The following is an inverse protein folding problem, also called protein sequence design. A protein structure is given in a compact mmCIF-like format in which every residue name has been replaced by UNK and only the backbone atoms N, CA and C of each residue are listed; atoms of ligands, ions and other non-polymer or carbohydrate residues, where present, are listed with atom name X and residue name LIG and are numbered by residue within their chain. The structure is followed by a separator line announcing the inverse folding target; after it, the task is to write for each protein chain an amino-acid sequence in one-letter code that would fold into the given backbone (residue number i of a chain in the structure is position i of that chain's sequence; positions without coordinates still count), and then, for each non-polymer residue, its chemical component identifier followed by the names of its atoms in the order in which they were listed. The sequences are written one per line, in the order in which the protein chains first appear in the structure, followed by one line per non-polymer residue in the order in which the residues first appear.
data_IF_938117401217
#
_entry.id   IF_938117401217
#
_cell.length_a   1.000
_cell.length_b   1.000
_cell.length_c   1.000
_cell.angle_alpha   90.00
_cell.angle_beta   90.00
_cell.angle_gamma   90.00
#
_symmetry.space_group_name_H-M   'P 1'
#
loop_
_entity.id
_entity.type
_entity.pdbx_description
1 polymer ?
#
# COMPACT_ATOMS: atom_id res chain seq x y z
N UNK A 1 44.37 -30.80 -19.55
CA UNK A 1 44.72 -30.19 -18.59
C UNK A 1 43.62 -28.53 -18.80
N UNK A 2 42.93 -28.31 -18.23
CA UNK A 2 41.63 -27.81 -18.37
C UNK A 2 41.70 -26.64 -17.03
N UNK A 3 41.76 -26.11 -16.97
CA UNK A 3 41.71 -24.16 -15.99
C UNK A 3 41.97 -23.00 -16.46
N UNK A 4 41.31 -22.42 -16.71
CA UNK A 4 40.79 -20.62 -16.73
C UNK A 4 39.84 -20.50 -17.45
N UNK A 5 38.73 -20.63 -17.41
CA UNK A 5 37.35 -20.16 -17.81
C UNK A 5 36.27 -20.18 -16.90
N UNK A 6 36.32 -20.55 -15.32
CA UNK A 6 35.25 -20.20 -14.30
C UNK A 6 35.49 -18.85 -14.16
N UNK A 7 34.76 -17.95 -14.88
CA UNK A 7 33.94 -17.12 -14.23
C UNK A 7 33.88 -15.42 -13.76
N UNK A 8 34.63 -14.88 -14.88
CA UNK A 8 34.84 -13.18 -14.32
C UNK A 8 33.30 -12.88 -14.10
N UNK A 9 32.16 -13.87 -14.20
CA UNK A 9 30.76 -13.41 -13.95
C UNK A 9 30.35 -13.91 -12.15
N UNK A 10 31.63 -14.48 -11.44
CA UNK A 10 31.63 -14.93 -10.25
C UNK A 10 32.02 -14.16 -9.65
N UNK A 11 33.50 -13.13 -9.89
CA UNK A 11 33.46 -11.99 -9.35
C UNK A 11 32.88 -10.45 -9.23
N UNK A 12 31.65 -10.36 -10.38
CA UNK A 12 30.60 -10.08 -10.50
C UNK A 12 29.70 -9.91 -9.37
N UNK A 13 29.45 -10.98 -9.11
CA UNK A 13 28.62 -11.28 -8.20
C UNK A 13 29.13 -11.36 -7.06
N UNK A 14 29.75 -10.65 -6.71
CA UNK A 14 30.44 -9.50 -5.08
C UNK A 14 29.70 -8.12 -5.17
N UNK A 15 28.49 -8.05 -4.45
CA UNK A 15 28.28 -7.16 -4.06
C UNK A 15 27.87 -5.70 -4.81
N UNK A 16 26.95 -5.79 -6.23
CA UNK A 16 26.46 -4.48 -6.26
C UNK A 16 25.45 -4.27 -5.01
N UNK A 17 26.02 -3.40 -4.52
CA UNK A 17 24.98 -2.84 -3.17
C UNK A 17 24.46 -1.42 -3.70
N UNK A 18 23.50 -1.58 -4.30
CA UNK A 18 22.41 -0.70 -5.16
C UNK A 18 22.24 0.39 -4.01
N UNK A 19 22.45 1.89 -4.74
CA UNK A 19 22.94 2.84 -3.65
C UNK A 19 21.18 3.78 -3.24
N UNK A 20 19.96 3.02 -3.84
CA UNK A 20 18.82 3.44 -3.31
C UNK A 20 17.73 2.58 -4.65
N UNK A 21 16.65 3.01 -3.98
CA UNK A 21 15.77 2.27 -4.92
C UNK A 21 14.84 4.07 -5.57
N UNK A 22 14.43 3.37 -7.07
CA UNK A 22 13.36 4.30 -7.84
C UNK A 22 12.13 3.66 -7.45
N UNK A 23 10.91 4.28 -7.22
CA UNK A 23 9.57 4.07 -7.15
C UNK A 23 8.94 4.78 -8.30
N UNK A 24 8.60 3.93 -8.98
CA UNK A 24 7.90 4.15 -10.23
C UNK A 24 6.32 4.24 -10.08
N UNK A 25 5.79 4.81 -9.89
CA UNK A 25 4.23 4.99 -9.75
C UNK A 25 3.32 5.06 -11.01
N UNK A 26 3.29 3.85 -11.61
CA UNK A 26 2.18 4.40 -12.72
C UNK A 26 0.83 4.99 -12.74
N UNK A 27 0.65 5.54 -12.78
CA UNK A 27 -1.02 6.50 -12.86
C UNK A 27 -1.99 6.21 -13.84
N UNK A 28 -1.99 6.58 -15.18
CA UNK A 28 -2.85 6.77 -16.29
C UNK A 28 -1.86 6.74 -17.62
N UNK A 29 -2.87 6.63 -18.09
CA UNK A 29 -2.50 6.66 -19.89
C UNK A 29 -3.78 7.51 -20.31
N UNK A 30 -3.24 8.89 -20.82
CA UNK A 30 -4.47 9.96 -21.89
C UNK A 30 -4.53 9.63 -23.30
N UNK A 31 -5.37 9.23 -23.91
CA UNK A 31 -5.65 9.49 -24.96
C UNK A 31 -4.38 9.05 -26.00
N UNK A 32 -4.03 7.60 -25.51
CA UNK A 32 -3.75 6.24 -26.54
C UNK A 32 -4.21 6.06 -28.10
N UNK A 33 -3.52 5.73 -28.67
CA UNK A 33 -3.56 5.19 -29.67
C UNK A 33 -4.32 3.90 -30.36
N UNK A 34 -5.60 4.30 -30.96
CA UNK A 34 -6.35 3.19 -30.95
C UNK A 34 -5.43 2.06 -31.68
N UNK A 35 -5.62 0.78 -31.45
CA UNK A 35 -4.62 -0.49 -32.30
C UNK A 35 -5.46 -1.38 -33.14
N UNK A 36 -6.81 -1.63 -32.16
CA UNK A 36 -8.03 -2.67 -32.04
C UNK A 36 -9.16 -2.02 -33.64
N UNK A 37 -9.19 -3.23 -33.89
CA UNK A 37 -10.18 -2.54 -34.91
C UNK A 37 -11.95 -2.27 -34.46
N UNK A 38 -11.91 -1.82 -32.79
CA UNK A 38 -12.92 -1.95 -32.21
C UNK A 38 -12.98 0.03 -31.78
N UNK A 39 -11.74 0.28 -32.36
CA UNK A 39 -11.46 1.79 -32.00
C UNK A 39 -10.81 2.14 -30.73
N UNK A 40 -10.47 1.19 -29.80
CA UNK A 40 -9.92 1.23 -28.38
C UNK A 40 -8.55 0.05 -28.73
N UNK A 41 -8.35 -0.08 -27.68
CA UNK A 41 -6.88 -0.94 -26.86
C UNK A 41 -6.60 -2.04 -25.75
N UNK A 42 -5.80 -2.51 -25.56
CA UNK A 42 -5.81 -3.67 -24.05
C UNK A 42 -4.39 -2.89 -23.88
N UNK A 43 -4.26 -1.71 -23.12
CA UNK A 43 -3.08 -1.05 -22.89
C UNK A 43 -2.41 -1.99 -21.60
N UNK A 44 -0.80 -2.09 -21.89
CA UNK A 44 -0.33 -2.04 -20.67
C UNK A 44 1.51 -2.00 -21.24
N UNK A 45 1.67 -1.36 -19.89
CA UNK A 45 3.81 -0.80 -20.07
C UNK A 45 4.30 -1.78 -19.47
N UNK A 46 5.87 -2.07 -20.04
CA UNK A 46 6.65 -2.62 -19.75
C UNK A 46 7.64 -1.07 -19.45
N UNK A 47 8.31 -1.49 -18.07
CA UNK A 47 9.50 -0.54 -17.76
C UNK A 47 10.89 -1.58 -18.01
N UNK A 48 12.43 -0.76 -18.13
CA UNK A 48 13.14 -1.00 -17.77
C UNK A 48 14.16 0.05 -17.20
N UNK A 49 15.21 -0.88 -16.55
CA UNK A 49 16.36 -0.04 -16.01
C UNK A 49 17.37 -0.56 -15.64
N UNK A 50 18.43 -0.52 -16.59
CA UNK A 50 19.73 -1.46 -16.88
C UNK A 50 19.24 -3.09 -17.13
N UNK A 51 19.32 -4.13 -16.51
CA UNK A 51 19.12 -5.54 -16.41
C UNK A 51 17.51 -5.90 -15.64
N UNK A 52 16.99 -4.61 -14.95
CA UNK A 52 15.52 -4.70 -14.19
C UNK A 52 14.45 -4.96 -15.29
N UNK A 53 13.41 -5.37 -15.20
CA UNK A 53 12.39 -5.37 -16.48
C UNK A 53 11.05 -5.23 -15.05
N UNK A 54 9.67 -4.88 -16.24
CA UNK A 54 8.70 -4.50 -15.11
C UNK A 54 7.62 -4.31 -16.11
N UNK A 55 6.42 -4.93 -16.15
CA UNK A 55 5.27 -4.62 -16.61
C UNK A 55 4.09 -4.83 -15.92
N UNK A 56 3.10 -3.48 -16.36
CA UNK A 56 1.59 -3.45 -15.98
C UNK A 56 0.88 -4.44 -15.96
N UNK A 57 -0.34 -4.54 -15.62
CA UNK A 57 -1.62 -5.48 -16.06
C UNK A 57 -1.81 -4.65 -16.97
N UNK A 58 -2.33 -5.41 -17.80
CA UNK A 58 -3.36 -5.70 -19.59
C UNK A 58 -4.62 -4.39 -18.86
N UNK A 59 -4.72 -3.53 -19.38
CA UNK A 59 -6.50 -2.65 -18.94
C UNK A 59 -6.89 -2.75 -20.46
N UNK A 60 -8.26 -3.66 -20.16
CA UNK A 60 -8.74 -3.85 -21.57
C UNK A 60 -9.96 -2.63 -21.93
N UNK A 61 -9.83 -2.83 -23.82
CA UNK A 61 -10.61 -1.51 -24.43
C UNK A 61 -10.84 -0.03 -23.81
N UNK A 62 -9.80 0.23 -23.54
CA UNK A 62 -9.58 2.00 -23.25
C UNK A 62 -8.41 2.34 -24.02
N UNK A 63 -8.68 3.96 -24.14
CA UNK A 63 -7.71 4.63 -24.92
C UNK A 63 -7.21 5.43 -23.76
N UNK A 64 -7.75 5.93 -22.25
CA UNK A 64 -7.47 6.43 -21.21
C UNK A 64 -6.97 5.26 -19.69
N UNK A 65 -6.39 4.54 -20.06
CA UNK A 65 -5.94 3.25 -18.91
C UNK A 65 -5.77 3.92 -17.88
N UNK A 66 -6.83 3.44 -16.33
CA UNK A 66 -6.00 3.50 -15.11
C UNK A 66 -5.32 2.37 -14.59
N UNK A 67 -3.76 2.60 -14.42
CA UNK A 67 -3.20 1.30 -13.53
C UNK A 67 -2.91 1.25 -12.20
N UNK A 68 -2.48 2.98 -12.04
CA UNK A 68 -2.01 3.04 -10.63
C UNK A 68 -1.33 1.95 -10.00
N UNK A 69 -0.38 1.45 -10.39
CA UNK A 69 0.54 0.83 -10.04
C UNK A 69 1.98 0.87 -9.95
N UNK A 70 2.24 0.41 -8.81
CA UNK A 70 3.87 0.98 -8.23
C UNK A 70 4.73 0.16 -8.57
N UNK A 71 6.39 0.60 -9.59
CA UNK A 71 7.52 -0.29 -9.70
C UNK A 71 8.84 0.40 -9.08
N UNK A 72 9.25 -0.94 -8.46
CA UNK A 72 10.75 -0.50 -7.60
C UNK A 72 11.95 -0.75 -8.14
N UNK A 73 13.02 0.10 -8.81
CA UNK A 73 13.97 -0.44 -9.36
C UNK A 73 15.29 0.25 -8.70
N UNK A 74 15.55 -1.14 -8.34
CA UNK A 74 17.47 -0.85 -8.21
C UNK A 74 18.37 -0.09 -8.50
N UNK A 75 18.96 1.07 -7.98
CA UNK A 75 19.91 2.28 -8.38
C UNK A 75 20.58 1.71 -8.20
N UNK A 76 21.94 1.35 -9.33
CA UNK A 76 23.16 0.84 -8.87
C UNK A 76 24.00 1.88 -9.60
N UNK A 77 24.02 2.56 -9.73
CA UNK A 77 24.78 3.72 -10.71
C UNK A 77 24.62 5.59 -10.15
N UNK A 78 25.88 5.55 -9.70
CA UNK A 78 26.07 7.39 -9.15
C UNK A 78 25.02 8.02 -9.68
N UNK A 79 24.96 8.14 -11.34
CA UNK A 79 25.00 9.53 -12.17
C UNK A 79 23.41 9.17 -12.17
N UNK A 80 22.16 8.21 -11.58
CA UNK A 80 21.25 7.71 -12.20
C UNK A 80 21.29 7.38 -13.77
N UNK A 81 20.14 6.03 -13.91
CA UNK A 81 19.89 5.58 -15.06
C UNK A 81 19.19 5.90 -15.91
N UNK A 82 18.57 5.73 -16.75
CA UNK A 82 17.82 5.92 -17.94
C UNK A 82 16.49 4.62 -18.02
N UNK A 83 15.39 5.14 -17.52
CA UNK A 83 13.97 4.24 -17.32
C UNK A 83 13.31 4.55 -18.95
N UNK A 84 13.43 3.09 -19.29
CA UNK A 84 12.94 3.17 -20.85
C UNK A 84 11.76 2.77 -20.57
N UNK A 85 10.55 3.41 -21.10
CA UNK A 85 8.94 3.43 -20.65
C UNK A 85 8.41 2.75 -22.06
N UNK A 86 7.71 1.52 -22.36
CA UNK A 86 7.40 1.53 -23.25
C UNK A 86 5.81 0.39 -23.40
N UNK A 87 5.14 1.56 -24.03
CA UNK A 87 3.27 1.22 -23.79
C UNK A 87 3.40 0.28 -25.23
N UNK A 88 2.30 -0.79 -25.17
CA UNK A 88 2.05 -1.66 -26.30
C UNK A 88 0.15 -2.36 -25.80
N UNK A 89 -0.11 -2.75 -26.82
CA UNK A 89 -1.64 -3.65 -27.00
C UNK A 89 -1.12 -4.78 -26.79
N UNK A 90 -2.19 -5.46 -26.06
CA UNK A 90 -2.71 -7.20 -25.65
C UNK A 90 -3.54 -7.20 -26.74
N UNK A 91 -2.79 -7.99 -28.03
CA UNK A 91 -3.49 -8.86 -28.96
C UNK A 91 -4.15 -10.28 -28.41
N UNK A 92 -4.94 -10.47 -28.63
CA UNK A 92 -5.61 -12.41 -28.28
C UNK A 92 -4.99 -12.67 -29.88
N UNK A 93 -3.77 -13.83 -30.02
CA UNK A 93 -3.65 -14.83 -30.82
C UNK A 93 -2.66 -14.08 -31.98
N UNK A 94 -2.43 -12.54 -32.02
CA UNK A 94 -1.16 -12.21 -32.53
C UNK A 94 -0.59 -11.22 -31.88
N UNK A 95 0.80 -10.96 -32.32
CA UNK A 95 2.02 -10.11 -31.35
C UNK A 95 1.62 -9.02 -31.19
N UNK A 96 1.47 -8.73 -29.94
CA UNK A 96 1.17 -7.33 -29.01
C UNK A 96 1.63 -5.78 -29.81
N UNK A 97 0.60 -5.20 -30.41
CA UNK A 97 1.30 -4.25 -31.31
C UNK A 97 2.17 -2.79 -30.33
N UNK A 98 2.71 -2.09 -30.80
CA UNK A 98 3.33 -1.25 -29.88
C UNK A 98 2.71 0.02 -30.45
N UNK A 99 2.53 0.81 -29.06
CA UNK A 99 1.60 2.29 -29.16
C UNK A 99 2.72 3.05 -28.92
N UNK A 100 3.44 3.37 -28.38
CA UNK A 100 4.61 4.31 -28.15
C UNK A 100 5.50 4.31 -27.21
N UNK A 101 6.91 4.86 -27.04
CA UNK A 101 7.81 5.02 -26.00
C UNK A 101 8.41 6.44 -25.28
N UNK A 102 8.60 5.96 -23.82
CA UNK A 102 8.95 7.42 -23.08
C UNK A 102 10.61 6.98 -22.50
N UNK A 103 11.32 7.72 -22.44
CA UNK A 103 12.78 7.87 -21.67
C UNK A 103 12.11 8.86 -20.26
N UNK A 104 12.58 8.00 -19.26
CA UNK A 104 12.65 9.02 -18.18
C UNK A 104 14.67 8.88 -17.58
N UNK A 105 14.97 10.18 -17.61
CA UNK A 105 16.44 10.41 -16.88
C UNK A 105 16.50 10.74 -15.62
N UNK A 106 17.11 9.90 -14.53
CA UNK A 106 16.91 9.67 -13.32
C UNK A 106 18.06 10.91 -13.03
N UNK A 107 18.67 11.55 -13.52
CA UNK A 107 19.53 12.04 -13.00
C UNK A 107 18.98 13.56 -13.11
N UNK A 108 18.26 14.03 -13.66
CA UNK A 108 17.47 15.39 -13.88
C UNK A 108 16.88 15.51 -12.77
N UNK A 109 16.11 14.45 -12.36
CA UNK A 109 14.96 14.44 -11.29
C UNK A 109 15.83 14.41 -8.97
N UNK A 110 15.36 15.25 -8.30
CA UNK A 110 15.75 15.67 -7.37
C UNK A 110 16.20 14.16 -6.32
N UNK A 111 16.53 14.32 -5.58
CA UNK A 111 16.49 13.10 -4.83
C UNK A 111 15.67 13.20 -3.73
N UNK A 112 15.00 12.45 -3.05
CA UNK A 112 13.79 12.31 -1.56
C UNK A 112 12.62 13.24 -1.69
N UNK A 113 12.65 13.59 -3.60
CA UNK A 113 11.43 14.18 -3.81
C UNK A 113 10.41 13.14 -4.71
N UNK A 114 9.05 12.88 -4.60
CA UNK A 114 8.02 12.54 -6.07
C UNK A 114 7.90 13.32 -6.87
N UNK A 115 8.05 13.15 -8.04
CA UNK A 115 8.10 13.73 -9.38
C UNK A 115 6.79 13.85 -10.04
N UNK A 116 5.94 14.58 -10.01
CA UNK A 116 5.21 13.94 -11.42
C UNK A 116 5.63 14.49 -12.47
N UNK A 117 5.28 13.42 -13.35
CA UNK A 117 6.01 13.49 -14.92
C UNK A 117 4.73 13.21 -15.92
N UNK A 118 4.64 14.02 -16.49
CA UNK A 118 3.59 13.74 -17.98
C UNK A 118 4.72 13.86 -19.37
N UNK A 119 4.44 12.47 -19.35
CA UNK A 119 5.40 12.34 -20.46
C UNK A 119 4.96 11.53 -22.02
N UNK A 120 5.03 12.85 -23.17
CA UNK A 120 4.06 12.52 -24.40
C UNK A 120 5.03 10.98 -24.50
N UNK A 121 4.46 10.12 -25.49
CA UNK A 121 4.82 9.16 -26.17
C UNK A 121 5.36 9.00 -27.17
N UNK A 122 6.70 9.40 -27.46
CA UNK A 122 7.13 8.91 -28.40
C UNK A 122 7.13 8.05 -29.56
N UNK A 123 6.97 8.15 -30.82
CA UNK A 123 6.85 7.49 -32.12
C UNK A 123 5.21 6.76 -31.61
N UNK A 124 4.33 7.51 -30.80
CA UNK A 124 2.88 7.21 -30.68
C UNK A 124 2.39 8.39 -30.36
N UNK A 125 0.76 8.52 -29.76
CA UNK A 125 -0.10 9.22 -29.58
C UNK A 125 -0.34 8.88 -28.07
N UNK A 126 -0.39 10.11 -27.47
CA UNK A 126 -0.34 10.11 -25.76
C UNK A 126 -0.07 10.58 -25.21
N UNK A 127 0.04 10.60 -24.05
CA UNK A 127 0.19 10.69 -22.53
C UNK A 127 0.76 9.30 -21.48
N UNK A 128 1.66 9.79 -21.07
CA UNK A 128 1.33 8.88 -19.52
C UNK A 128 2.31 10.27 -18.30
N UNK A 129 1.01 9.30 -17.22
CA UNK A 129 1.29 9.91 -16.51
C UNK A 129 1.66 8.92 -14.93
N UNK A 130 3.26 9.87 -14.32
CA UNK A 130 3.82 8.86 -13.58
C UNK A 130 4.14 9.77 -12.47
N UNK A 131 4.52 9.10 -11.61
CA UNK A 131 4.87 9.47 -10.05
C UNK A 131 6.55 8.68 -10.02
N UNK A 132 7.39 9.77 -9.97
CA UNK A 132 8.89 9.14 -10.09
C UNK A 132 9.71 9.84 -8.70
N UNK A 133 9.98 8.92 -7.78
CA UNK A 133 10.41 9.00 -5.96
C UNK A 133 12.18 8.33 -6.38
N UNK A 134 12.78 9.16 -6.36
CA UNK A 134 14.03 8.58 -5.82
C UNK A 134 14.45 8.75 -4.72
N UNK A 135 14.75 7.51 -4.26
CA UNK A 135 14.85 7.54 -2.42
C UNK A 135 16.69 7.00 -2.40
N UNK A 136 17.70 7.55 -3.55
CA UNK A 136 18.63 7.41 -3.22
C UNK A 136 19.58 8.92 -3.00
N UNK A 137 19.03 8.66 -1.83
CA UNK A 137 20.30 9.66 -1.24
C UNK A 137 21.29 9.46 -1.01
N UNK A 138 22.35 10.91 -1.25
CA UNK A 138 24.01 10.21 -1.00
C UNK A 138 23.65 9.96 0.87
N UNK A 139 23.01 10.13 1.72
CA UNK A 139 22.50 9.92 3.26
C UNK A 139 21.95 8.77 3.11
N UNK A 140 21.70 8.12 2.47
CA UNK A 140 20.93 6.53 2.77
C UNK A 140 21.65 5.66 1.71
N UNK A 141 22.18 4.79 2.94
CA UNK A 141 23.53 3.97 2.51
C UNK A 141 22.92 2.94 2.81
N UNK A 142 23.39 1.39 1.74
CA UNK A 142 23.63 0.20 2.29
C UNK A 142 24.60 -0.39 2.18
N UNK A 143 25.33 -1.11 3.16
CA UNK A 143 26.19 -1.52 3.94
C UNK A 143 25.91 -3.06 4.22
N UNK A 144 27.08 -3.86 4.11
CA UNK A 144 27.56 -5.11 4.77
C UNK A 144 27.79 -4.79 6.07
N UNK A 145 27.47 -5.65 6.75
CA UNK A 145 27.65 -6.26 8.02
C UNK A 145 29.33 -5.50 8.46
N UNK A 146 30.18 -5.81 7.45
CA UNK A 146 31.66 -5.60 7.79
C UNK A 146 32.13 -3.88 7.12
N UNK A 147 30.99 -2.84 7.01
CA UNK A 147 31.13 -1.60 6.84
C UNK A 147 29.93 -0.81 8.09
N UNK A 148 30.08 -1.16 9.33
CA UNK A 148 29.16 -0.83 10.18
C UNK A 148 29.95 0.73 10.63
N UNK A 149 29.12 1.75 9.93
CA UNK A 149 29.70 3.20 10.24
C UNK A 149 29.71 3.55 11.24
N UNK A 150 28.64 3.34 12.44
CA UNK A 150 28.73 3.15 13.59
C UNK A 150 29.61 2.93 15.00
N UNK A 151 30.64 1.80 14.52
CA UNK A 151 31.21 1.05 14.41
C UNK A 151 32.76 1.61 14.47
N UNK A 152 32.89 2.03 13.64
CA UNK A 152 34.28 3.30 12.93
C UNK A 152 33.77 4.72 14.43
N UNK A 153 34.62 4.59 15.30
CA UNK A 153 34.34 5.88 16.05
C UNK A 153 34.39 7.13 15.29
N UNK A 154 35.36 7.50 14.68
CA UNK A 154 35.65 8.50 13.94
C UNK A 154 34.04 9.18 13.17
N UNK A 155 33.46 8.27 12.50
CA UNK A 155 32.16 8.69 11.57
C UNK A 155 30.86 8.47 12.83
N UNK A 156 31.61 7.95 13.87
CA UNK A 156 30.45 8.19 15.14
C UNK A 156 30.73 9.53 15.38
N UNK A 157 31.71 9.81 15.49
CA UNK A 157 32.14 11.38 16.27
C UNK A 157 31.65 12.46 15.49
N UNK A 158 31.48 11.86 13.51
CA UNK A 158 31.62 13.14 12.64
C UNK A 158 29.74 13.16 12.69
N UNK A 159 29.24 12.09 13.07
CA UNK A 159 27.68 12.25 12.87
C UNK A 159 27.20 12.60 14.37
N UNK A 160 27.76 12.54 15.54
CA UNK A 160 27.48 12.93 16.94
C UNK A 160 27.55 14.77 16.45
N UNK A 161 29.39 15.19 16.12
CA UNK A 161 28.54 16.37 15.52
C UNK A 161 27.91 17.35 15.12
N UNK A 162 27.32 16.68 13.64
CA UNK A 162 26.54 17.21 12.82
C UNK A 162 25.18 17.12 13.46
N UNK A 163 24.92 16.49 14.29
CA UNK A 163 23.76 16.09 15.43
C UNK A 163 24.02 16.66 16.67
N UNK A 164 24.68 17.57 17.05
CA UNK A 164 25.11 18.41 18.44
C UNK A 164 24.12 19.40 18.31
N UNK A 165 24.04 19.65 19.56
CA UNK A 165 23.06 20.90 19.84
C UNK A 165 23.40 21.98 19.46
N UNK A 166 24.89 22.53 19.19
CA UNK A 166 25.15 23.71 18.80
C UNK A 166 24.58 23.87 17.37
N UNK A 167 24.55 22.48 16.21
CA UNK A 167 24.48 22.95 14.99
C UNK A 167 23.15 23.30 14.63
N UNK A 168 22.44 24.11 15.47
CA UNK A 168 20.91 24.30 15.50
C UNK A 168 19.95 24.92 14.15
N UNK A 169 21.00 26.07 13.59
CA UNK A 169 20.59 26.51 12.28
C UNK A 169 20.84 25.99 10.56
N UNK A 170 21.47 24.55 10.95
CA UNK A 170 22.16 24.07 9.44
C UNK A 170 20.81 22.94 9.35
N UNK A 171 20.71 23.22 8.22
CA UNK A 171 19.61 22.08 7.47
C UNK A 171 18.28 21.91 8.52
N UNK A 172 17.45 22.48 8.31
CA UNK A 172 16.10 22.42 9.15
C UNK A 172 15.42 20.99 8.88
N UNK A 173 15.71 21.02 7.36
CA UNK A 173 14.63 19.19 7.16
C UNK A 173 15.19 17.74 7.87
N UNK A 174 16.47 18.08 8.17
CA UNK A 174 17.37 17.14 8.71
C UNK A 174 17.48 16.91 10.17
N UNK A 175 16.87 16.40 10.82
CA UNK A 175 16.33 16.22 12.24
C UNK A 175 17.26 15.07 12.53
N UNK A 176 17.97 14.01 12.33
CA UNK A 176 19.00 13.16 12.67
C UNK A 176 19.08 12.14 11.87
N UNK A 177 19.51 11.02 12.59
CA UNK A 177 20.17 10.12 11.78
C UNK A 177 19.54 8.59 12.38
N UNK A 178 18.93 7.36 11.49
CA UNK A 178 18.31 6.25 11.70
C UNK A 178 19.69 5.31 11.22
N UNK A 179 20.44 4.27 11.93
CA UNK A 179 20.51 3.40 11.25
C UNK A 179 20.28 1.89 11.75
N UNK A 180 19.53 0.89 10.74
CA UNK A 180 18.62 0.17 11.02
C UNK A 180 19.99 -1.57 10.20
N UNK A 181 19.92 -2.37 11.36
CA UNK A 181 20.92 -3.96 10.87
C UNK A 181 19.71 -4.60 10.88
N UNK A 182 19.28 -5.51 9.47
CA UNK A 182 18.78 -6.12 9.60
C UNK A 182 19.35 -7.52 9.30
N UNK A 183 19.11 -8.39 10.58
CA UNK A 183 20.26 -9.45 11.22
C UNK A 183 19.72 -10.69 10.43
N UNK A 184 18.10 -11.01 10.51
CA UNK A 184 17.92 -12.42 10.15
C UNK A 184 16.54 -12.46 11.09
N UNK A 185 15.46 -13.11 9.90
CA UNK A 185 14.09 -13.55 10.64
C UNK A 185 14.31 -15.39 10.57
N UNK A 186 13.05 -15.96 11.94
CA UNK A 186 13.29 -16.73 12.01
C UNK A 186 11.58 -17.32 11.66
N UNK A 187 11.23 -18.89 11.65
CA UNK A 187 10.29 -19.60 11.68
C UNK A 187 9.15 -18.32 10.86
N UNK A 188 9.42 -18.35 9.63
CA UNK A 188 8.81 -17.52 8.69
C UNK A 188 7.32 -18.05 8.06
N UNK A 189 6.10 -17.89 7.65
CA UNK A 189 5.07 -18.64 6.94
C UNK A 189 5.95 -19.14 5.41
N UNK A 190 5.71 -20.14 5.33
CA UNK A 190 5.86 -20.94 4.21
C UNK A 190 4.60 -20.26 3.02
N UNK A 191 5.15 -19.78 1.89
CA UNK A 191 3.97 -19.31 0.69
C UNK A 191 4.04 -20.23 -0.51
N UNK A 192 5.43 -20.60 -0.62
CA UNK A 192 5.85 -21.61 -1.76
C UNK A 192 4.80 -23.16 -1.59
N UNK A 193 4.66 -23.68 -2.89
CA UNK A 193 4.06 -25.04 -3.31
C UNK A 193 5.19 -26.14 -2.59
N UNK A 194 6.38 -26.04 -2.14
CA UNK A 194 7.65 -26.19 -1.93
C UNK A 194 7.58 -26.22 -0.18
N UNK A 195 6.82 -25.64 0.63
CA UNK A 195 6.90 -25.22 1.84
C UNK A 195 7.77 -24.72 2.37
N UNK A 196 8.21 -23.37 1.61
CA UNK A 196 9.65 -22.91 1.52
C UNK A 196 9.12 -21.51 1.16
N UNK A 197 9.43 -20.29 1.38
CA UNK A 197 9.42 -18.87 0.83
C UNK A 197 11.54 -18.91 0.29
N UNK A 198 11.49 -17.41 -0.44
CA UNK A 198 12.07 -17.09 -0.84
C UNK A 198 12.25 -15.48 -0.26
N UNK A 199 12.55 -15.59 1.13
CA UNK A 199 11.90 -14.00 1.62
C UNK A 199 13.15 -13.07 1.33
N UNK A 200 13.05 -11.92 1.35
CA UNK A 200 13.52 -10.53 1.35
C UNK A 200 12.58 -9.40 2.02
N UNK A 201 13.02 -8.77 2.77
CA UNK A 201 12.96 -7.61 3.50
C UNK A 201 13.25 -6.04 3.09
N UNK A 202 11.87 -5.60 3.41
CA UNK A 202 11.82 -4.01 2.92
C UNK A 202 11.72 -3.53 3.99
N UNK A 203 12.60 -2.26 4.24
CA UNK A 203 13.18 -1.40 5.65
C UNK A 203 12.44 0.27 4.66
N UNK A 204 11.43 0.81 5.67
CA UNK A 204 10.61 1.63 5.44
C UNK A 204 10.39 2.83 6.20
N UNK A 205 10.80 4.41 5.84
CA UNK A 205 10.73 5.19 7.02
C UNK A 205 10.54 6.25 5.91
N UNK A 206 9.38 6.71 6.35
CA UNK A 206 8.46 7.84 5.48
C UNK A 206 8.07 7.24 3.66
N UNK A 207 8.71 8.23 3.52
CA UNK A 207 8.75 8.17 1.80
C UNK A 207 10.29 7.05 1.54
N UNK A 208 11.08 6.74 2.20
CA UNK A 208 12.72 6.73 1.49
C UNK A 208 12.14 4.71 2.05
N UNK A 209 12.81 3.88 0.89
CA UNK A 209 11.96 2.37 1.12
C UNK A 209 13.36 1.98 0.51
N UNK A 210 13.86 0.99 1.45
CA UNK A 210 15.16 0.11 1.40
C UNK A 210 14.68 -1.44 1.55
N UNK A 211 15.12 -2.18 0.47
CA UNK A 211 14.74 -3.73 0.39
C UNK A 211 16.26 -4.22 0.69
N UNK A 212 16.17 -5.83 1.22
CA UNK A 212 17.86 -6.55 1.02
C UNK A 212 17.77 -7.27 0.18
N UNK A 213 18.70 -8.22 -0.19
CA UNK A 213 18.60 -9.15 -1.23
C UNK A 213 17.95 -10.42 -0.47
N UNK A 214 16.93 -11.37 -2.05
CA UNK A 214 16.20 -11.92 -1.61
C UNK A 214 17.20 -13.79 -1.11
N UNK A 215 16.43 -13.94 0.04
CA UNK A 215 16.98 -15.57 0.16
C UNK A 215 16.70 -16.35 -0.13
N UNK A 216 16.95 -17.25 -1.50
CA UNK A 216 16.11 -18.85 -1.79
C UNK A 216 15.84 -19.88 -0.70
N UNK A 217 14.84 -20.28 -0.79
CA UNK A 217 14.40 -21.44 -0.28
C UNK A 217 14.25 -21.70 1.48
N UNK A 218 14.14 -20.55 1.83
CA UNK A 218 14.55 -20.73 4.20
C UNK A 218 13.91 -19.78 4.34
N UNK A 219 13.22 -20.52 5.36
CA UNK A 219 12.10 -19.53 6.51
C UNK A 219 13.21 -18.97 7.39
N UNK A 220 14.24 -19.23 7.84
CA UNK A 220 15.22 -18.70 8.86
C UNK A 220 16.11 -17.64 7.73
N UNK A 221 16.18 -16.96 7.41
CA UNK A 221 16.47 -16.15 6.13
C UNK A 221 17.91 -15.33 7.26
N UNK A 222 19.40 -15.15 6.57
CA UNK A 222 19.98 -14.34 7.71
C UNK A 222 20.53 -13.56 6.68
N UNK A 223 20.34 -12.13 6.64
CA UNK A 223 20.59 -10.88 5.42
C UNK A 223 22.05 -10.68 5.88
N UNK A 224 21.86 -9.87 6.67
CA UNK A 224 23.33 -9.50 7.75
C UNK A 224 23.58 -8.18 7.09
N UNK A 225 22.27 -7.21 6.91
CA UNK A 225 22.14 -5.60 6.33
C UNK A 225 22.35 -4.55 6.87
N UNK A 226 23.14 -3.94 6.48
CA UNK A 226 22.66 -2.66 7.42
C UNK A 226 22.20 -1.54 6.42
N UNK A 227 21.19 -0.61 7.10
CA UNK A 227 20.65 0.39 6.21
C UNK A 227 20.40 1.86 7.25
N UNK A 228 20.77 2.72 6.57
CA UNK A 228 20.85 3.93 7.04
C UNK A 228 20.20 4.84 6.72
N UNK A 229 18.84 6.22 7.59
CA UNK A 229 18.12 7.13 6.76
C UNK A 229 18.39 7.92 7.62
N UNK A 230 18.11 9.40 6.83
CA UNK A 230 17.84 10.53 7.57
C UNK A 230 16.55 10.36 8.39
N UNK A 231 16.34 10.93 9.30
CA UNK A 231 15.61 11.40 10.42
C UNK A 231 14.83 12.45 9.59
N UNK A 232 13.23 12.91 9.21
CA UNK A 232 13.07 14.22 9.21
C UNK A 232 12.07 14.55 10.01
N UNK A 233 11.55 13.70 10.94
CA UNK A 233 10.09 13.58 12.22
C UNK A 233 10.97 12.09 12.81
N UNK A 234 11.25 12.74 13.84
CA UNK A 234 11.41 12.12 15.09
C UNK A 234 10.21 10.96 15.73
N UNK A 235 9.14 11.46 14.82
CA UNK A 235 7.62 11.10 15.31
C UNK A 235 7.42 10.28 14.48
N UNK A 236 8.40 9.86 13.12
CA UNK A 236 8.37 8.75 12.06
C UNK A 236 8.01 7.46 12.97
N UNK A 237 7.49 6.08 11.92
CA UNK A 237 7.49 4.85 12.65
C UNK A 237 8.17 4.24 11.13
N UNK A 238 9.14 3.14 11.81
CA UNK A 238 9.99 2.86 10.79
C UNK A 238 8.83 1.26 10.61
N UNK A 239 8.89 1.16 9.58
CA UNK A 239 7.91 0.16 9.33
C UNK A 239 8.90 -0.72 8.65
N UNK A 240 9.10 -2.19 9.08
CA UNK A 240 9.70 -3.21 8.17
C UNK A 240 8.94 -4.35 8.05
N UNK A 241 8.84 -4.88 6.74
CA UNK A 241 8.08 -6.07 6.07
C UNK A 241 8.88 -6.96 5.32
N UNK A 242 8.47 -8.11 5.53
CA UNK A 242 8.98 -9.29 4.80
C UNK A 242 7.85 -9.67 3.95
N UNK A 243 8.55 -9.77 3.09
CA UNK A 243 7.77 -10.46 1.35
C UNK A 243 8.73 -11.80 0.90
N UNK A 244 7.92 -12.58 0.38
CA UNK A 244 8.41 -13.82 -0.58
C UNK A 244 8.21 -13.06 -2.25
N UNK A 245 9.92 -13.81 -2.52
CA UNK A 245 10.23 -13.34 -4.16
C UNK A 245 9.21 -14.28 -4.89
N UNK A 246 8.48 -14.20 -5.84
CA UNK A 246 7.80 -14.70 -6.82
C UNK A 246 8.48 -14.04 -8.16
N UNK A 247 8.82 -15.18 -8.97
CA UNK A 247 9.29 -14.96 -10.05
C UNK A 247 8.39 -14.34 -11.17
N UNK A 248 7.12 -14.99 -10.87
CA UNK A 248 5.97 -14.35 -12.18
C UNK A 248 4.83 -13.52 -11.60
N UNK A 249 4.92 -12.68 -10.35
CA UNK A 249 3.82 -12.64 -9.49
C UNK A 249 4.24 -11.26 -8.60
N UNK A 250 3.50 -10.84 -8.23
CA UNK A 250 3.68 -9.37 -6.77
C UNK A 250 4.43 -10.52 -5.87
N UNK A 251 4.98 -9.83 -4.97
CA UNK A 251 5.77 -10.29 -3.81
C UNK A 251 4.69 -10.58 -2.91
N UNK A 252 4.53 -11.81 -2.38
CA UNK A 252 4.17 -12.41 -1.49
C UNK A 252 3.86 -11.43 0.16
N UNK A 253 3.07 -11.37 0.75
CA UNK A 253 3.40 -10.55 2.43
C UNK A 253 3.82 -11.93 3.55
N UNK A 254 4.41 -12.06 3.87
CA UNK A 254 5.00 -12.88 4.58
C UNK A 254 4.71 -12.11 6.29
N UNK A 255 4.99 -10.87 6.52
CA UNK A 255 4.79 -10.01 7.87
C UNK A 255 5.11 -8.74 8.29
N UNK A 256 4.77 -7.72 8.47
CA UNK A 256 5.12 -6.47 9.16
C UNK A 256 5.75 -5.80 10.63
N UNK A 257 6.53 -5.47 10.76
CA UNK A 257 6.50 -4.52 11.99
C UNK A 257 6.87 -3.24 11.73
N UNK A 258 6.01 -2.60 12.85
CA UNK A 258 6.14 -0.70 12.77
C UNK A 258 6.97 -0.46 14.13
N UNK A 259 7.63 0.23 14.24
CA UNK A 259 8.70 0.88 14.95
C UNK A 259 8.51 2.30 15.26
N UNK A 260 7.94 3.28 16.13
CA UNK A 260 8.11 4.45 16.41
C UNK A 260 9.54 4.68 16.82
N UNK A 261 9.99 5.75 15.95
CA UNK A 261 11.54 6.41 16.57
C UNK A 261 12.07 6.49 17.81
N UNK A 262 11.09 6.87 18.74
CA UNK A 262 10.99 7.00 20.21
C UNK A 262 11.21 6.07 20.69
N UNK A 263 10.29 4.69 20.66
CA UNK A 263 10.50 3.17 21.43
C UNK A 263 11.75 2.89 20.94
N UNK A 264 12.81 3.40 20.41
CA UNK A 264 13.69 2.76 19.85
C UNK A 264 15.39 2.67 20.99
N UNK A 265 15.51 1.88 21.08
CA UNK A 265 17.19 1.56 22.08
C UNK A 265 18.50 1.59 21.74
N UNK A 266 19.00 2.20 21.22
CA UNK A 266 20.00 2.07 20.87
C UNK A 266 21.20 1.05 21.04
N UNK A 267 21.76 0.29 20.33
CA UNK A 267 22.84 -0.97 20.57
C UNK A 267 22.18 -2.05 20.98
N UNK A 268 20.50 -2.19 21.23
CA UNK A 268 20.68 -3.62 21.35
C UNK A 268 19.55 -4.44 20.34
N UNK A 269 20.27 -5.48 19.89
CA UNK A 269 19.48 -6.54 19.24
C UNK A 269 18.42 -7.03 19.90
N UNK A 270 16.93 -6.90 19.23
CA UNK A 270 16.14 -6.90 19.60
C UNK A 270 14.85 -8.34 18.74
N UNK A 271 14.01 -8.69 19.17
CA UNK A 271 13.51 -9.79 18.52
C UNK A 271 12.08 -9.11 18.18
N UNK A 272 11.30 -9.09 16.88
CA UNK A 272 10.01 -8.37 16.53
C UNK A 272 9.28 -9.58 15.97
N UNK A 273 8.00 -9.56 16.74
CA UNK A 273 7.25 -10.60 16.26
C UNK A 273 6.52 -9.81 15.03
N UNK A 274 6.44 -10.82 13.90
CA UNK A 274 5.75 -10.08 12.56
C UNK A 274 4.19 -10.17 12.61
N UNK A 275 3.66 -9.12 11.83
CA UNK A 275 2.18 -9.25 12.76
C UNK A 275 1.39 -8.95 10.74
N UNK A 276 -0.16 -9.16 11.01
CA UNK A 276 -0.52 -9.08 9.44
C UNK A 276 -0.41 -7.49 8.93
N UNK A 277 -0.81 -7.54 7.50
CA UNK A 277 -0.62 -6.24 6.74
C UNK A 277 -1.31 -5.08 7.48
N UNK A 278 -2.37 -4.95 8.43
CA UNK A 278 -3.52 -4.52 9.27
C UNK A 278 -2.57 -3.71 10.29
N UNK A 279 -1.41 -4.65 10.86
CA UNK A 279 -0.95 -5.03 12.35
C UNK A 279 -1.77 -5.23 13.37
N UNK A 280 -2.58 -5.27 13.26
CA UNK A 280 -4.08 -6.03 14.32
C UNK A 280 -3.54 -7.48 14.81
N UNK A 281 -2.80 -8.07 14.03
CA UNK A 281 -2.98 -9.82 15.17
C UNK A 281 -1.30 -9.91 14.58
N UNK A 282 -0.72 -11.04 15.45
CA UNK A 282 0.49 -11.85 14.94
C UNK A 282 0.49 -12.65 13.82
N UNK A 283 1.39 -12.62 13.31
CA UNK A 283 2.08 -13.71 12.26
C UNK A 283 2.81 -14.78 12.36
N UNK A 284 3.11 -15.59 11.41
CA UNK A 284 4.25 -16.65 12.31
C UNK A 284 5.46 -16.00 11.50
N UNK A 285 6.56 -16.10 12.31
CA UNK A 285 7.53 -16.00 12.16
C UNK A 285 8.49 -14.37 13.14
N UNK A 286 9.40 -14.14 13.51
CA UNK A 286 10.38 -13.36 14.57
C UNK A 286 11.39 -12.51 13.24
N UNK A 287 11.33 -11.30 13.40
CA UNK A 287 12.52 -10.37 12.43
C UNK A 287 13.88 -10.26 13.61
N UNK A 288 14.89 -9.98 13.73
CA UNK A 288 15.92 -9.65 14.42
C UNK A 288 17.00 -8.41 14.18
N UNK A 289 16.58 -7.25 14.58
CA UNK A 289 16.82 -6.35 14.38
C UNK A 289 17.32 -5.65 15.54
N UNK A 290 18.86 -5.04 15.22
CA UNK A 290 19.84 -3.90 15.90
C UNK A 290 19.23 -2.30 15.32
N UNK A 291 19.20 -1.30 16.48
CA UNK A 291 18.64 -0.11 15.40
C UNK A 291 19.41 1.12 16.12
N UNK A 292 19.91 1.86 15.66
CA UNK A 292 20.57 3.10 16.36
C UNK A 292 20.04 4.24 16.27
N UNK A 293 19.50 5.33 16.58
CA UNK A 293 19.21 6.68 16.64
C UNK A 293 19.55 7.58 17.22
N UNK A 294 19.88 8.59 16.51
CA UNK A 294 21.11 9.69 16.77
C UNK A 294 20.34 11.23 15.98
N UNK A 295 19.79 12.45 17.17
CA UNK A 295 19.07 13.29 16.67
C UNK A 295 19.56 14.40 17.49
N UNK A 296 19.06 15.60 16.80
CA UNK A 296 18.88 16.51 17.65
C UNK A 296 17.41 17.12 18.27
N UNK A 297 17.28 16.99 19.46
CA UNK A 297 16.06 17.16 20.20
C UNK A 297 15.28 18.51 19.95
N UNK A 298 16.28 19.64 19.79
CA UNK A 298 16.05 21.30 19.91
C UNK A 298 15.30 21.11 18.16
N UNK A 299 16.03 20.80 17.09
CA UNK A 299 15.52 20.43 16.20
C UNK A 299 14.52 19.67 15.74
N UNK A 300 14.76 18.75 16.00
CA UNK A 300 13.08 17.84 16.58
C UNK A 300 11.97 18.44 16.99
N UNK A 301 11.77 18.94 18.52
CA UNK A 301 10.92 19.87 18.88
C UNK A 301 10.33 20.84 18.01
N UNK A 302 11.48 21.62 17.57
CA UNK A 302 10.81 22.77 16.45
C UNK A 302 10.58 22.22 14.61
N UNK A 303 10.76 21.15 14.61
CA UNK A 303 10.34 20.35 13.49
C UNK A 303 8.66 19.66 13.73
N UNK A 304 8.52 19.14 15.29
CA UNK A 304 7.11 18.94 15.55
C UNK A 304 5.79 20.12 15.16
N UNK A 305 6.48 21.19 15.07
CA UNK A 305 5.75 22.54 15.18
C UNK A 305 5.22 22.72 13.45
N UNK A 306 5.56 21.93 12.50
CA UNK A 306 5.47 21.73 10.77
C UNK A 306 4.82 20.44 10.39
N UNK A 307 4.02 20.83 9.74
CA UNK A 307 3.13 19.53 9.04
C UNK A 307 3.65 18.58 8.59
N UNK A 308 3.27 17.09 8.92
CA UNK A 308 4.13 15.72 8.74
C UNK A 308 4.22 15.73 7.26
N UNK A 309 5.17 15.28 6.59
CA UNK A 309 5.05 15.22 4.86
C UNK A 309 4.31 14.13 4.86
N UNK A 310 3.33 14.04 3.89
CA UNK A 310 2.50 13.25 3.24
C UNK A 310 3.29 12.18 2.65
N UNK A 311 2.45 10.97 3.07
CA UNK A 311 3.10 9.41 2.38
C UNK A 311 2.43 9.37 1.12
N UNK A 312 3.60 9.76 0.36
CA UNK A 312 2.83 9.93 -1.39
C UNK A 312 2.70 8.11 -1.81
N UNK A 313 3.16 7.51 -1.09
CA UNK A 313 3.13 5.87 -1.53
C UNK A 313 1.64 5.23 -0.05
N UNK A 314 0.54 5.41 -0.80
CA UNK A 314 -0.25 5.12 -0.47
C UNK A 314 -1.10 3.35 -0.81
N UNK A 315 -0.51 2.50 -0.35
CA UNK A 315 -1.69 1.24 -1.15
C UNK A 315 -2.79 1.77 -0.80
N UNK A 316 -3.76 1.46 -2.38
CA UNK A 316 -5.10 1.80 -2.43
C UNK A 316 -5.54 0.94 -1.66
N UNK A 317 -6.33 1.09 -0.38
CA UNK A 317 -7.43 0.30 0.35
C UNK A 317 -8.50 0.05 -0.83
N UNK A 318 -8.25 -1.60 -1.30
CA UNK A 318 -9.18 -1.83 -2.05
C UNK A 318 -10.32 -1.65 -1.11
N UNK A 319 -11.39 -0.96 -1.99
CA UNK A 319 -12.52 -0.60 -1.53
C UNK A 319 -13.46 -2.25 -2.03
N UNK A 320 -13.98 -2.71 -0.53
CA UNK A 320 -13.93 -4.27 -0.55
C UNK A 320 -15.85 -3.99 -1.36
N UNK A 321 -15.80 -4.49 -2.72
CA UNK A 321 -17.23 -4.47 -2.97
C UNK A 321 -18.00 -4.88 -2.40
N UNK A 322 -18.00 -6.04 -1.92
CA UNK A 322 -18.69 -6.75 -0.71
C UNK A 322 -18.98 -5.88 0.26
N UNK A 323 -18.08 -4.96 1.27
CA UNK A 323 -18.49 -3.81 1.76
C UNK A 323 -19.72 -3.20 1.44
N UNK A 324 -19.22 -2.43 0.26
CA UNK A 324 -20.06 -1.56 -0.23
C UNK A 324 -21.79 -2.36 -0.92
N UNK A 325 -21.28 -2.94 -1.68
CA UNK A 325 -22.16 -4.26 -1.42
C UNK A 325 -23.67 -4.16 -0.61
N UNK A 326 -23.03 -4.73 0.35
CA UNK A 326 -23.95 -5.01 1.85
C UNK A 326 -23.92 -3.95 2.85
N UNK A 327 -23.50 -2.47 2.68
CA UNK A 327 -24.14 -1.39 2.51
C UNK A 327 -25.20 -0.87 1.97
N UNK A 328 -25.25 -0.62 0.31
CA UNK A 328 -26.23 -0.94 -0.51
C UNK A 328 -27.51 -1.45 -0.22
N UNK A 329 -27.26 -2.48 0.59
CA UNK A 329 -28.38 -3.49 0.48
C UNK A 329 -29.19 -3.13 1.39
N UNK A 330 -28.87 -2.57 2.54
CA UNK A 330 -28.69 -2.11 3.87
C UNK A 330 -29.82 -1.29 3.34
N UNK A 331 -28.87 0.11 2.83
CA UNK A 331 -30.01 1.03 2.52
C UNK A 331 -31.05 0.90 1.36
N UNK A 332 -30.77 -0.01 0.67
CA UNK A 332 -31.94 -0.21 -0.14
C UNK A 332 -33.13 -0.75 0.62
N UNK A 333 -33.00 -1.47 1.92
CA UNK A 333 -34.16 -1.74 2.89
C UNK A 333 -34.53 -0.74 3.59
N UNK A 334 -33.94 0.08 4.15
CA UNK A 334 -34.34 1.26 4.77
C UNK A 334 -35.32 2.35 3.86
N UNK A 335 -34.76 2.53 2.32
CA UNK A 335 -35.62 3.20 1.32
C UNK A 335 -37.03 2.06 1.17
N UNK A 336 -36.94 1.31 0.79
CA UNK A 336 -38.04 0.01 0.66
C UNK A 336 -39.30 0.45 1.57
N UNK A 337 -38.84 0.24 2.94
CA UNK A 337 -39.67 0.42 4.30
C UNK A 337 -40.43 2.05 4.04
N UNK A 338 -39.45 3.03 3.72
CA UNK A 338 -40.05 4.31 3.64
C UNK A 338 -41.16 4.61 2.52
N UNK A 339 -40.42 3.61 1.31
CA UNK A 339 -41.71 4.21 -0.38
C UNK A 339 -42.71 2.98 0.18
N UNK A 340 -43.05 1.82 1.27
CA UNK A 340 -43.89 1.34 1.63
C UNK A 340 -44.85 1.67 2.83
N UNK A 341 -44.51 2.29 3.54
CA UNK A 341 -44.96 3.11 4.14
C UNK A 341 -45.83 4.64 4.08
N UNK A 342 -44.90 5.09 2.62
CA UNK A 342 -45.77 6.47 2.17
C UNK A 342 -47.39 5.87 1.40
N UNK A 343 -46.54 4.50 0.49
CA UNK A 343 -48.20 4.00 -0.10
C UNK A 343 -48.92 3.50 0.97
N UNK A 344 -48.67 2.93 2.12
CA UNK A 344 -49.69 2.74 2.98
C UNK A 344 -50.29 4.15 3.31
N UNK A 345 -49.54 5.01 3.58
CA UNK A 345 -50.32 6.43 3.89
C UNK A 345 -51.12 7.20 2.89
N UNK A 346 -50.63 7.14 1.49
CA UNK A 346 -51.68 7.26 0.33
C UNK A 346 -53.00 6.33 0.33
N UNK A 347 -52.88 5.07 0.21
CA UNK A 347 -54.26 4.42 0.45
C UNK A 347 -54.93 4.02 1.85
N UNK A 348 -54.11 5.17 2.64
CA UNK A 348 -54.98 5.30 3.59
C UNK A 348 -55.80 6.70 3.37
N UNK A 349 -55.86 7.56 2.77
CA UNK A 349 -56.11 9.26 2.41
C UNK A 349 -57.12 8.68 1.10
N UNK A 350 -56.92 7.74 0.39
CA UNK A 350 -57.47 7.27 -1.04
C UNK A 350 -58.65 6.29 -0.03
N UNK A 351 -58.71 6.31 0.71
CA UNK A 351 -59.63 5.48 1.32
C UNK A 351 -60.14 3.66 0.60
N UNK A 352 -59.29 3.63 0.38
CA UNK A 352 -59.35 1.86 -0.72
C UNK A 352 -60.00 0.76 0.79
N UNK A 353 -59.52 1.16 1.46
CA UNK A 353 -60.38 0.09 2.71
C UNK A 353 -60.34 0.76 3.51
N UNK A 354 -62.28 1.66 3.63
CA UNK A 354 -62.57 2.02 4.84
C UNK A 354 -62.37 1.47 6.34
N UNK A 355 -62.53 0.34 6.69
CA UNK A 355 -62.05 -0.28 8.26
C UNK A 355 -60.79 0.65 8.58
N UNK A 356 -59.50 0.27 7.50
CA UNK A 356 -58.60 1.19 7.77
C UNK A 356 -58.06 2.34 7.91
N UNK A 357 -58.75 2.78 7.23
CA UNK A 357 -58.68 4.47 6.87
C UNK A 357 -59.45 5.09 8.17
N UNK A 358 -60.50 4.54 8.79
CA UNK A 358 -61.22 5.09 9.85
C UNK A 358 -60.14 4.73 11.04
N UNK A 359 -59.47 3.83 11.11
CA UNK A 359 -58.65 3.25 11.70
C UNK A 359 -57.26 3.87 12.29
N UNK A 360 -56.99 4.45 11.19
CA UNK A 360 -55.63 5.41 10.96
C UNK A 360 -55.94 6.86 11.18
N UNK A 361 -57.26 7.23 10.72
CA UNK A 361 -58.19 8.25 11.20
C UNK A 361 -58.52 8.81 12.80
N UNK A 362 -58.84 7.88 13.36
CA UNK A 362 -58.98 7.95 15.06
C UNK A 362 -57.63 7.89 15.52
N UNK A 363 -56.54 6.75 15.02
CA UNK A 363 -55.45 7.04 15.66
C UNK A 363 -55.18 7.90 15.49
N UNK A 364 -54.81 9.12 14.31
CA UNK A 364 -54.34 10.30 14.12
C UNK A 364 -55.21 11.00 15.11
N UNK A 365 -56.57 11.28 15.66
CA UNK A 365 -56.88 12.21 16.36
C UNK A 365 -56.52 11.81 18.12
N UNK A 366 -56.38 10.55 18.70
CA UNK A 366 -55.82 10.27 19.45
C UNK A 366 -54.47 11.22 19.83
N UNK A 367 -53.67 10.65 18.98
CA UNK A 367 -52.08 11.07 18.60
C UNK A 367 -51.99 12.64 19.13
N UNK A 368 -52.86 13.65 17.95
CA UNK A 368 -52.90 14.99 18.11
C UNK A 368 -54.04 15.67 19.19
N UNK A 369 -54.56 15.06 19.91
CA UNK A 369 -55.43 15.08 20.91
C UNK A 369 -54.71 15.26 22.44
N UNK A 370 -53.37 14.01 22.33
CA UNK A 370 -52.60 13.64 23.34
C UNK A 370 -51.33 14.43 23.38
N UNK A 371 -50.66 14.81 22.19
CA UNK A 371 -49.56 14.56 22.26
C UNK A 371 -48.62 15.79 20.91
N UNK A 372 -48.54 16.75 21.74
CA UNK A 372 -47.66 17.97 21.00
C UNK A 372 -46.22 17.90 20.03
N UNK A 373 -46.14 19.12 18.81
CA UNK A 373 -45.18 18.50 18.33
C UNK A 373 -43.59 18.24 18.45
N UNK A 374 -43.13 19.11 20.13
CA UNK A 374 -42.06 18.64 20.55
C UNK A 374 -41.74 17.25 21.02
N UNK A 375 -42.90 16.46 21.18
CA UNK A 375 -42.54 15.27 21.87
C UNK A 375 -42.25 14.26 20.52
N UNK A 376 -42.44 14.77 18.88
CA UNK A 376 -41.95 13.50 18.33
C UNK A 376 -40.42 13.36 18.31
N UNK A 377 -39.42 13.48 19.08
CA UNK A 377 -37.83 13.07 19.09
C UNK A 377 -38.09 12.18 19.96
N UNK A 378 -38.87 12.02 21.36
CA UNK A 378 -39.04 11.26 22.20
C UNK A 378 -39.69 9.75 21.67
N UNK A 379 -40.58 10.05 20.44
CA UNK A 379 -41.28 8.43 19.83
C UNK A 379 -40.04 8.04 19.16
N UNK A 380 -38.98 8.97 18.81
CA UNK A 380 -38.06 8.06 17.98
C UNK A 380 -37.30 7.23 19.22
N UNK A 381 -37.28 7.67 20.15
CA UNK A 381 -36.60 6.63 21.61
C UNK A 381 -37.39 5.29 21.72
N UNK A 382 -38.87 5.36 21.05
CA UNK A 382 -39.74 3.97 21.69
C UNK A 382 -40.02 3.06 20.33
N UNK A 383 -39.21 4.00 18.91
CA UNK A 383 -39.09 3.19 17.75
C UNK A 383 -37.25 1.99 17.97
N UNK A 384 -36.79 2.81 19.27
CA UNK A 384 -35.03 2.24 19.55
C UNK A 384 -35.49 1.20 20.37
N UNK A 385 -36.38 1.52 21.58
CA UNK A 385 -36.96 0.79 22.17
C UNK A 385 -37.31 -0.31 21.53
N UNK A 386 -38.13 -0.68 20.62
CA UNK A 386 -39.52 -1.79 19.50
C UNK A 386 -38.37 -2.15 19.24
N UNK A 387 -37.22 -1.87 18.68
CA UNK A 387 -36.19 -2.22 17.23
C UNK A 387 -35.07 -3.50 18.52
N UNK A 388 -34.78 -2.78 20.10
CA UNK A 388 -34.08 -3.34 20.88
C UNK A 388 -34.96 -4.82 21.50
N UNK A 389 -36.38 -4.97 21.82
CA UNK A 389 -37.25 -5.79 22.06
C UNK A 389 -37.35 -6.34 20.45
N UNK A 390 -37.20 -6.09 19.46
CA UNK A 390 -37.53 -7.26 18.34
C UNK A 390 -35.74 -8.06 18.25
N UNK A 391 -34.42 -7.42 18.58
CA UNK A 391 -33.45 -8.34 18.76
C UNK A 391 -33.67 -9.11 19.92
N UNK A 392 -34.24 -8.73 21.01
CA UNK A 392 -33.99 -9.63 21.84
C UNK A 392 -35.01 -10.68 22.26
N UNK A 393 -36.15 -10.53 21.33
CA UNK A 393 -37.51 -11.34 21.33
C UNK A 393 -37.03 -12.42 20.13
N UNK A 394 -35.56 -12.54 19.41
CA UNK A 394 -35.52 -13.69 18.74
C UNK A 394 -35.81 -13.91 17.58
N UNK A 395 -36.92 -12.74 17.05
CA UNK A 395 -37.78 -13.27 16.24
C UNK A 395 -37.04 -11.88 14.97
N UNK A 396 -35.91 -11.84 14.86
CA UNK A 396 -35.24 -11.83 13.74
C UNK A 396 -35.46 -12.30 12.82
N UNK A 397 -35.90 -11.83 11.69
CA UNK A 397 -36.07 -12.83 10.01
C UNK A 397 -34.58 -12.88 8.93
N UNK A 398 -34.16 -13.14 10.03
CA UNK A 398 -32.27 -13.45 9.64
C UNK A 398 -32.26 -14.64 8.29
N UNK A 399 -33.50 -14.84 8.07
CA UNK A 399 -33.68 -16.09 6.97
C UNK A 399 -33.39 -15.79 5.77
N UNK A 400 -33.36 -14.39 5.13
CA UNK A 400 -32.92 -13.70 4.39
C UNK A 400 -31.08 -13.37 4.02
N UNK A 401 -30.81 -13.50 5.30
CA UNK A 401 -29.14 -12.86 5.27
C UNK A 401 -28.37 -14.01 4.83
N UNK A 402 -28.60 -15.02 5.26
CA UNK A 402 -28.48 -16.32 4.67
C UNK A 402 -28.27 -16.74 3.30
N UNK A 403 -29.14 -16.27 2.63
CA UNK A 403 -29.08 -16.71 1.14
C UNK A 403 -28.05 -15.07 0.39
N UNK A 404 -27.82 -14.46 1.21
CA UNK A 404 -27.08 -13.64 0.94
C UNK A 404 -25.47 -14.21 1.29
N UNK A 405 -25.12 -14.40 2.42
CA UNK A 405 -24.35 -15.02 2.80
C UNK A 405 -23.73 -16.39 1.90
N UNK A 406 -24.70 -17.34 1.89
CA UNK A 406 -24.26 -18.16 0.92
C UNK A 406 -24.11 -17.51 -0.63
N UNK A 407 -24.47 -17.07 -1.17
CA UNK A 407 -24.37 -16.00 -2.44
C UNK A 407 -23.10 -15.32 -2.47
N UNK A 408 -22.56 -14.98 -1.02
CA UNK A 408 -21.07 -13.96 -0.80
C UNK A 408 -20.27 -15.45 -0.79
N UNK A 409 -20.42 -16.44 -0.34
CA UNK A 409 -19.31 -17.59 -0.05
C UNK A 409 -18.76 -18.30 -1.39
N UNK A 410 -19.91 -18.18 -2.30
CA UNK A 410 -19.39 -19.20 -3.43
C UNK A 410 -18.93 -18.31 -4.31
N UNK A 411 -18.39 -16.85 -4.44
CA UNK A 411 -17.81 -15.96 -5.04
C UNK A 411 -16.81 -15.40 -4.08
N UNK A 412 -16.50 -15.75 -2.73
CA UNK A 412 -15.25 -15.56 -2.28
C UNK A 412 -14.34 -17.32 -2.98
N UNK A 413 -14.96 -17.82 -3.17
CA UNK A 413 -14.48 -19.10 -3.78
C UNK A 413 -14.05 -19.51 -5.55
N UNK A 414 -14.59 -18.35 -5.82
CA UNK A 414 -14.52 -17.80 -7.36
C UNK A 414 -13.15 -17.08 -7.42
N UNK A 415 -13.09 -15.94 -6.28
CA UNK A 415 -11.81 -14.83 -6.38
C UNK A 415 -10.95 -15.54 -5.85
N UNK A 416 -10.92 -16.53 -5.22
CA UNK A 416 -9.74 -17.24 -4.44
C UNK A 416 -9.13 -18.61 -6.02
N UNK A 417 -10.21 -18.79 -6.67
CA UNK A 417 -9.27 -19.35 -8.04
C UNK A 417 -8.87 -18.66 -9.15
N UNK A 418 -9.21 -17.40 -9.42
CA UNK A 418 -8.52 -16.26 -10.41
C UNK A 418 -7.35 -15.82 -9.77
N UNK A 419 -6.93 -15.44 -8.39
CA UNK A 419 -6.02 -15.44 -7.67
C UNK A 419 -4.85 -16.89 -7.19
N UNK A 420 -5.19 -18.28 -7.83
CA UNK A 420 -4.20 -19.45 -7.88
C UNK A 420 -3.76 -19.40 -9.02
#
# INVERSE_FOLDING_TARGET
FQTQSLRLSDLHRKSQLWRGIVSVTLIEGRELKAMDANGLSDPYVKFRLGHQKYKSKIVPKTLNPQWREQFDFHLYEERGGIIDITVWDKDAGKKDDFIGRCQVDLSTLSKEQTHKLEMPLEEGEGYLVLLVTLTASAAVTISDLSVNLLEDQKEREEILKRYSPMTMFHNMKDVGFLQVKVIRAEALMAADVTGKSDPFCVVELNNDRLLTHTVYKNLNPEWNKIFTFNIKDIHSVLEVTVYDEDRDRSADFLGKVAIPLLSIQNGEQKAYVLKNKQLTGPTKGVIYLEIDVIFNAVKASIRTLMPKEQKYIEEENRLSKQLLLRNFVRMKRCIMVLINAAYYISSCFDWDSPPRSLAAFLLFLFVVWNFELYMIPLALLLLLAWNYFLIVSGKDNRQHDTVVEDMLEDEEEEDDRDDK
#
